data_IF_509729303923
#
_entry.id   IF_509729303923
#
_cell.length_a   1.000
_cell.length_b   1.000
_cell.length_c   1.000
_cell.angle_alpha   90.00
_cell.angle_beta   90.00
_cell.angle_gamma   90.00
#
_symmetry.space_group_name_H-M   'P 1'
#
loop_
_entity.id
_entity.type
_entity.pdbx_description
1 polymer ?
#
# COMPACT_ATOMS: atom_id res chain seq x y z
N UNK A 1 2.06 -10.70 22.37
CA UNK A 1 2.94 -9.78 20.98
C UNK A 1 3.32 -11.35 20.49
N UNK A 2 3.88 -11.09 19.04
CA UNK A 2 3.64 -11.28 17.50
C UNK A 2 5.18 -12.26 17.75
N UNK A 3 5.62 -13.55 17.77
CA UNK A 3 6.91 -14.25 17.37
C UNK A 3 7.23 -13.87 16.05
N UNK A 4 8.94 -13.63 15.98
CA UNK A 4 9.06 -13.94 14.63
C UNK A 4 8.41 -15.15 13.87
N UNK A 5 8.11 -15.19 12.47
CA UNK A 5 7.69 -15.53 11.90
C UNK A 5 8.45 -16.30 10.79
N UNK A 6 9.96 -15.83 10.78
CA UNK A 6 10.78 -16.32 10.09
C UNK A 6 11.05 -17.83 9.45
N UNK A 7 10.28 -18.51 10.09
CA UNK A 7 10.27 -20.23 10.15
C UNK A 7 9.35 -19.95 9.08
N UNK A 8 8.50 -19.18 8.33
CA UNK A 8 7.72 -19.32 7.24
C UNK A 8 8.10 -19.36 5.71
N UNK A 9 9.33 -18.87 5.74
CA UNK A 9 9.92 -17.95 4.79
C UNK A 9 11.45 -18.64 4.26
N UNK A 10 11.61 -18.29 3.58
CA UNK A 10 13.40 -19.07 3.14
C UNK A 10 14.09 -17.96 2.70
N UNK A 11 14.62 -17.44 3.99
CA UNK A 11 15.51 -16.53 4.43
C UNK A 11 16.72 -17.22 5.14
N UNK A 12 17.91 -17.01 4.43
CA UNK A 12 18.81 -17.95 5.44
C UNK A 12 19.15 -17.19 6.56
N UNK A 13 19.84 -17.52 7.71
CA UNK A 13 20.44 -16.78 8.62
C UNK A 13 21.39 -15.93 8.57
N UNK A 14 22.15 -16.06 7.47
CA UNK A 14 23.79 -15.38 7.17
C UNK A 14 22.39 -14.20 6.56
N UNK A 15 21.32 -13.61 6.01
CA UNK A 15 20.72 -12.50 5.46
C UNK A 15 19.53 -11.72 6.39
N UNK A 16 20.16 -10.86 6.86
CA UNK A 16 19.21 -9.35 7.54
C UNK A 16 18.88 -8.66 6.75
N UNK A 17 17.07 -9.06 6.09
CA UNK A 17 16.78 -8.02 5.06
C UNK A 17 15.83 -7.56 5.67
N UNK A 18 16.08 -6.27 5.68
CA UNK A 18 14.98 -5.18 6.12
C UNK A 18 14.45 -4.24 5.00
N UNK A 19 14.02 -4.66 4.23
CA UNK A 19 13.53 -3.84 2.77
C UNK A 19 12.09 -4.47 2.61
N UNK A 20 11.45 -4.88 3.81
CA UNK A 20 10.29 -5.02 2.96
C UNK A 20 8.98 -4.18 2.28
N UNK A 21 9.51 -2.36 2.85
CA UNK A 21 8.63 -1.97 2.11
C UNK A 21 9.02 -1.12 0.29
N UNK A 22 10.07 -2.38 -0.18
CA UNK A 22 10.54 -2.38 -1.76
C UNK A 22 9.73 -3.53 -2.13
N UNK A 23 10.10 -4.42 -1.78
CA UNK A 23 9.50 -6.40 -1.78
C UNK A 23 9.60 -6.72 -0.55
N UNK A 24 8.63 -7.57 -0.62
CA UNK A 24 8.36 -8.79 0.76
C UNK A 24 8.80 -9.77 0.33
N UNK A 25 9.65 -11.00 0.77
CA UNK A 25 9.67 -12.41 0.45
C UNK A 25 8.37 -12.56 0.59
N UNK A 26 7.86 -13.83 -0.43
CA UNK A 26 6.78 -14.84 -0.41
C UNK A 26 7.39 -15.48 1.26
N UNK A 27 6.19 -16.11 1.95
CA UNK A 27 6.08 -17.15 2.36
C UNK A 27 5.47 -18.30 1.83
N UNK A 28 6.52 -19.33 2.72
CA UNK A 28 6.62 -20.95 1.91
C UNK A 28 4.91 -20.88 1.02
N UNK A 29 3.96 -20.97 2.39
CA UNK A 29 2.81 -21.31 1.58
C UNK A 29 2.31 -20.89 0.69
N UNK A 30 2.82 -19.31 -0.04
CA UNK A 30 1.99 -18.64 -1.11
C UNK A 30 3.27 -19.24 -2.16
N UNK A 31 4.29 -19.80 -1.88
CA UNK A 31 5.46 -19.79 -2.91
C UNK A 31 5.18 -21.56 -3.48
N UNK A 32 4.19 -22.46 -2.53
CA UNK A 32 3.77 -23.68 -2.51
C UNK A 32 2.53 -23.62 -3.50
N UNK A 33 1.31 -22.57 -3.28
CA UNK A 33 0.37 -22.20 -4.27
C UNK A 33 0.75 -21.87 -5.63
N UNK A 34 1.93 -20.43 -5.58
CA UNK A 34 2.53 -20.48 -6.99
C UNK A 34 2.58 -21.71 -7.69
N UNK A 35 3.75 -22.57 -7.33
CA UNK A 35 4.03 -23.31 -8.08
C UNK A 35 2.92 -24.28 -8.60
N UNK A 36 1.83 -24.71 -7.42
CA UNK A 36 0.91 -25.80 -8.07
C UNK A 36 -0.10 -25.02 -8.92
N UNK A 37 -0.18 -23.70 -8.99
CA UNK A 37 -0.97 -22.81 -9.68
C UNK A 37 -0.06 -22.82 -11.25
N UNK A 38 1.03 -22.81 -11.16
CA UNK A 38 1.87 -22.86 -12.51
C UNK A 38 1.42 -24.23 -13.20
N UNK A 39 1.38 -25.52 -12.31
CA UNK A 39 0.99 -26.76 -12.31
C UNK A 39 -0.61 -26.75 -13.13
N UNK A 40 -1.21 -26.24 -12.67
CA UNK A 40 -2.88 -25.91 -13.19
C UNK A 40 -3.18 -25.50 -14.63
N UNK A 41 -2.04 -24.29 -14.68
CA UNK A 41 -1.88 -23.44 -16.00
C UNK A 41 -1.31 -24.15 -17.30
N UNK A 42 -0.44 -25.26 -16.70
CA UNK A 42 0.16 -26.16 -17.68
C UNK A 42 -0.76 -27.24 -18.12
N UNK A 43 -1.83 -27.35 -17.31
CA UNK A 43 -3.15 -27.96 -17.52
C UNK A 43 -4.62 -27.87 -18.18
N UNK A 44 -5.13 -26.97 -18.42
CA UNK A 44 -5.93 -26.03 -18.16
C UNK A 44 -7.37 -26.67 -18.56
N UNK A 45 -7.01 -27.63 -19.21
CA UNK A 45 -8.41 -28.61 -19.12
C UNK A 45 -8.91 -29.18 -17.79
N UNK A 46 -8.04 -29.23 -16.45
CA UNK A 46 -8.33 -30.02 -15.67
C UNK A 46 -8.72 -29.00 -14.79
N UNK A 47 -9.17 -27.58 -15.00
CA UNK A 47 -9.49 -26.19 -14.02
C UNK A 47 -10.83 -26.22 -14.55
N UNK A 48 -11.40 -26.41 -13.33
CA UNK A 48 -13.16 -26.77 -13.18
C UNK A 48 -13.37 -24.90 -13.92
N UNK A 49 -14.55 -25.06 -14.13
CA UNK A 49 -15.27 -23.54 -15.03
C UNK A 49 -15.40 -22.78 -14.16
N UNK A 50 -15.49 -23.15 -12.74
CA UNK A 50 -16.31 -22.22 -11.24
C UNK A 50 -14.81 -21.75 -11.00
N UNK A 51 -13.91 -22.46 -10.71
CA UNK A 51 -12.32 -22.07 -10.52
C UNK A 51 -12.26 -20.51 -9.98
N UNK A 52 -12.07 -20.05 -11.51
CA UNK A 52 -11.85 -18.37 -11.64
C UNK A 52 -12.51 -17.53 -10.90
N UNK A 53 -14.09 -17.91 -10.50
CA UNK A 53 -15.04 -17.19 -9.98
C UNK A 53 -14.57 -17.30 -8.37
N UNK A 54 -14.37 -18.28 -7.86
CA UNK A 54 -14.27 -19.02 -6.31
C UNK A 54 -13.35 -18.17 -5.94
N UNK A 55 -11.98 -18.26 -6.85
CA UNK A 55 -10.74 -17.45 -6.19
C UNK A 55 -10.86 -16.27 -6.38
N UNK A 56 -11.91 -15.10 -7.32
CA UNK A 56 -11.77 -13.88 -7.27
C UNK A 56 -12.30 -13.53 -5.93
N UNK A 57 -13.38 -14.21 -5.65
CA UNK A 57 -14.34 -13.98 -4.37
C UNK A 57 -13.35 -14.01 -2.64
N UNK A 58 -12.68 -15.38 -3.27
CA UNK A 58 -11.96 -15.51 -1.96
C UNK A 58 -10.86 -14.32 -1.77
N UNK A 59 -10.08 -14.26 -2.81
CA UNK A 59 -9.30 -13.02 -2.93
C UNK A 59 -9.80 -11.70 -2.55
N UNK A 60 -11.21 -11.03 -2.93
CA UNK A 60 -11.68 -10.11 -3.07
C UNK A 60 -11.96 -9.74 -1.00
N UNK A 61 -12.82 -11.24 -0.31
CA UNK A 61 -13.14 -11.14 0.36
C UNK A 61 -11.71 -10.99 1.36
N UNK A 62 -10.65 -11.26 1.34
CA UNK A 62 -9.88 -11.47 2.22
C UNK A 62 -8.62 -10.09 2.19
N UNK A 63 -9.00 -8.90 0.58
CA UNK A 63 -9.08 -7.57 0.69
C UNK A 63 -9.62 -6.78 1.38
N UNK A 64 -10.92 -7.49 1.50
CA UNK A 64 -12.25 -6.82 2.01
C UNK A 64 -12.56 -6.88 3.58
N UNK A 65 -11.47 -8.17 4.61
CA UNK A 65 -11.22 -8.20 5.59
C UNK A 65 -10.35 -7.00 6.11
N UNK A 66 -8.88 -6.68 5.48
CA UNK A 66 -8.31 -6.26 6.49
C UNK A 66 -8.66 -5.03 6.14
N UNK A 67 -9.27 -4.27 5.49
CA UNK A 67 -10.06 -3.27 6.10
C UNK A 67 -11.34 -2.64 6.63
N UNK A 68 -11.66 -4.00 6.92
CA UNK A 68 -13.46 -3.72 6.94
C UNK A 68 -14.15 -3.33 6.41
N UNK A 69 -14.58 -3.66 5.01
CA UNK A 69 -15.13 -3.08 4.12
C UNK A 69 -16.03 -4.45 3.74
N UNK A 70 -17.29 -4.40 2.73
CA UNK A 70 -17.93 -5.40 2.42
C UNK A 70 -17.06 -5.81 0.96
N UNK A 71 -17.58 -7.34 0.75
CA UNK A 71 -16.40 -7.24 -0.59
C UNK A 71 -17.22 -6.41 -1.55
N UNK A 72 -18.06 -6.40 -1.82
CA UNK A 72 -19.12 -5.53 -2.51
C UNK A 72 -18.13 -4.44 -2.86
N UNK A 73 -18.09 -3.89 -1.89
CA UNK A 73 -16.89 -2.53 -2.14
C UNK A 73 -15.87 -2.38 -2.99
N UNK A 74 -15.52 -3.78 -3.13
CA UNK A 74 -13.90 -3.70 -3.42
C UNK A 74 -13.58 -4.22 -4.63
N UNK A 75 -13.03 -3.95 -5.24
CA UNK A 75 -12.56 -3.99 -7.21
C UNK A 75 -11.10 -5.01 -6.90
N UNK A 76 -11.08 -5.84 -7.60
CA UNK A 76 -10.11 -6.76 -8.23
C UNK A 76 -9.06 -5.47 -9.82
N UNK A 77 -7.57 -4.91 -9.01
CA UNK A 77 -6.93 -4.35 -10.18
C UNK A 77 -5.81 -5.10 -10.30
N UNK A 78 -4.93 -3.79 -11.18
CA UNK A 78 -2.98 -4.46 -11.05
C UNK A 78 -2.22 -4.10 -10.73
N UNK A 79 -2.53 -2.20 -10.27
CA UNK A 79 -1.88 -2.00 -9.37
C UNK A 79 -2.62 -0.34 -9.11
N UNK A 80 -1.82 0.07 -7.93
CA UNK A 80 -2.27 1.57 -7.47
C UNK A 80 -2.47 2.35 -8.38
N UNK A 81 -1.64 2.41 -9.67
CA UNK A 81 -1.88 3.73 -10.65
C UNK A 81 -2.66 3.63 -11.12
N UNK A 82 -3.40 1.82 -11.66
CA UNK A 82 -4.82 2.16 -12.00
C UNK A 82 -5.81 1.98 -11.36
N UNK A 83 -5.47 1.65 -10.12
CA UNK A 83 -7.00 2.45 -8.87
C UNK A 83 -6.73 3.90 -9.13
N UNK A 84 -5.96 4.87 -9.30
CA UNK A 84 -6.03 6.14 -9.28
C UNK A 84 -6.34 6.36 -10.08
N UNK A 85 -6.55 6.11 -11.35
CA UNK A 85 -6.92 6.71 -12.82
C UNK A 85 -8.24 6.19 -12.99
N UNK A 86 -8.64 4.87 -11.81
CA UNK A 86 -10.30 4.68 -11.90
C UNK A 86 -10.72 5.21 -11.16
N UNK A 87 -10.42 6.18 -10.34
CA UNK A 87 -10.87 7.10 -9.44
C UNK A 87 -10.74 8.44 -9.99
N UNK A 88 -9.84 8.80 -10.81
CA UNK A 88 -9.68 10.10 -11.68
C UNK A 88 -10.64 9.85 -13.01
N UNK A 89 -10.92 8.78 -13.28
CA UNK A 89 -12.47 8.45 -14.26
C UNK A 89 -13.52 8.66 -13.15
N UNK A 90 -14.06 8.34 -12.18
CA UNK A 90 -15.17 8.64 -11.52
C UNK A 90 -15.16 9.97 -11.43
N UNK A 91 -13.96 10.34 -11.22
CA UNK A 91 -14.45 11.98 -9.68
C UNK A 91 -14.34 12.66 -11.30
N UNK A 92 -15.23 13.65 -11.14
CA UNK A 92 -15.55 15.35 -11.03
C UNK A 92 -14.65 16.36 -10.57
N UNK A 93 -13.39 17.23 -10.90
CA UNK A 93 -12.79 18.04 -10.08
C UNK A 93 -13.19 19.32 -10.77
N UNK A 94 -13.77 20.09 -9.80
CA UNK A 94 -14.42 21.48 -10.42
C UNK A 94 -13.15 22.29 -10.40
N UNK A 95 -13.63 23.33 -11.77
CA UNK A 95 -12.55 24.27 -12.14
C UNK A 95 -12.48 25.14 -10.84
N UNK A 96 -11.00 25.58 -10.44
CA UNK A 96 -10.75 26.86 -9.94
C UNK A 96 -10.86 25.86 -8.23
N UNK A 97 -10.79 24.60 -8.21
CA UNK A 97 -10.32 24.20 -7.39
C UNK A 97 -9.56 23.72 -6.75
N UNK A 98 -8.86 22.73 -5.55
CA UNK A 98 -7.61 22.26 -5.58
C UNK A 98 -7.47 20.80 -5.50
N UNK A 99 -6.62 19.87 -5.37
CA UNK A 99 -6.33 18.82 -5.44
C UNK A 99 -4.86 18.95 -4.19
N UNK A 100 -5.16 18.26 -3.15
CA UNK A 100 -3.88 17.96 -2.42
C UNK A 100 -3.26 16.82 -2.95
N UNK A 101 -1.62 16.60 -2.46
CA UNK A 101 -0.75 15.80 -2.59
C UNK A 101 0.11 15.75 -1.91
N UNK A 102 1.39 15.14 -1.47
CA UNK A 102 2.72 15.05 -0.23
C UNK A 102 3.46 15.42 -1.88
N UNK A 103 4.65 15.92 -1.17
CA UNK A 103 5.56 16.81 -1.99
C UNK A 103 6.38 14.90 -1.76
N UNK A 104 7.14 14.43 -2.71
CA UNK A 104 8.28 13.52 -2.82
C UNK A 104 7.25 11.82 -2.99
N UNK A 105 5.74 12.28 -2.90
CA UNK A 105 4.90 10.80 -2.55
C UNK A 105 5.24 9.82 -3.90
N UNK A 106 4.73 9.14 -3.38
CA UNK A 106 4.96 8.05 -4.58
C UNK A 106 4.07 8.34 -6.05
N UNK A 107 4.47 8.03 -6.97
CA UNK A 107 4.19 8.68 -8.46
C UNK A 107 2.65 8.90 -8.45
N UNK A 108 1.85 7.70 -7.86
CA UNK A 108 0.25 7.38 -8.37
C UNK A 108 -0.59 8.07 -7.66
N UNK A 109 -0.70 8.65 -6.19
CA UNK A 109 -1.24 9.51 -6.21
C UNK A 109 -0.47 10.74 -6.33
N UNK A 110 0.18 11.31 -7.05
CA UNK A 110 0.28 12.70 -7.71
C UNK A 110 0.07 12.95 -9.09
N UNK A 111 0.96 12.13 -10.10
CA UNK A 111 1.03 12.41 -11.24
C UNK A 111 -0.34 12.17 -12.11
N UNK A 112 -1.12 11.77 -11.86
CA UNK A 112 -2.24 11.38 -12.11
C UNK A 112 -3.44 12.97 -11.95
N UNK A 113 -3.13 13.31 -11.19
CA UNK A 113 -3.55 14.95 -10.87
C UNK A 113 -3.22 15.80 -11.61
N UNK A 114 -1.57 15.95 -11.55
CA UNK A 114 -1.32 17.01 -11.70
C UNK A 114 -1.05 16.78 -13.14
N UNK A 115 -0.96 15.91 -14.35
CA UNK A 115 -1.42 15.56 -15.74
C UNK A 115 -2.71 16.18 -15.85
N UNK A 116 -3.76 16.09 -15.47
CA UNK A 116 -4.91 16.76 -15.70
C UNK A 116 -5.42 18.06 -15.52
N UNK A 117 -4.75 18.78 -14.10
CA UNK A 117 -4.67 19.76 -13.64
C UNK A 117 -5.26 21.07 -15.04
N UNK A 118 -3.95 21.01 -15.78
CA UNK A 118 -4.59 22.51 -16.72
C UNK A 118 -5.37 21.96 -17.57
N UNK A 119 -5.38 21.29 -18.27
CA UNK A 119 -7.14 20.66 -19.28
C UNK A 119 -8.05 21.34 -18.67
N UNK A 120 -8.39 20.15 -17.10
CA UNK A 120 -9.39 20.65 -16.59
C UNK A 120 -9.55 21.79 -15.53
N UNK A 121 -8.62 22.88 -15.50
CA UNK A 121 -8.70 23.73 -14.55
C UNK A 121 -8.88 24.11 -13.54
N UNK A 122 -7.87 23.07 -12.73
CA UNK A 122 -7.76 22.95 -10.92
C UNK A 122 -6.15 22.93 -11.09
N UNK A 123 -6.05 23.39 -9.17
CA UNK A 123 -4.73 23.46 -8.91
C UNK A 123 -4.19 22.35 -8.34
N UNK A 124 -3.09 21.38 -8.73
CA UNK A 124 -2.77 20.87 -7.72
C UNK A 124 -1.69 21.19 -6.37
N UNK A 125 -1.86 21.38 -5.41
CA UNK A 125 -0.80 21.87 -3.91
C UNK A 125 -0.51 20.74 -3.60
N UNK A 126 0.96 21.23 -3.45
CA UNK A 126 1.91 20.33 -2.76
C UNK A 126 2.13 20.29 -1.33
N UNK A 127 1.66 19.70 -0.38
CA UNK A 127 2.37 19.96 0.91
C UNK A 127 3.61 19.45 0.87
N UNK A 128 4.60 20.70 1.62
CA UNK A 128 5.64 20.07 1.98
C UNK A 128 6.49 19.59 2.58
N UNK A 129 7.31 18.76 2.97
CA UNK A 129 7.79 17.39 3.45
C UNK A 129 8.49 18.17 4.66
N UNK A 130 7.42 18.05 6.08
CA UNK A 130 7.17 19.13 7.34
C UNK A 130 9.25 18.79 8.16
N UNK A 131 9.60 20.04 8.56
CA UNK A 131 11.06 19.29 9.56
C UNK A 131 11.01 18.89 10.28
N UNK A 132 10.06 18.62 11.50
CA UNK A 132 9.45 18.19 12.40
C UNK A 132 9.45 16.53 11.85
N UNK A 133 9.09 16.67 10.40
CA UNK A 133 8.27 15.09 10.40
C UNK A 133 6.47 15.09 10.82
N UNK A 134 6.24 16.38 11.10
CA UNK A 134 4.73 15.96 11.63
C UNK A 134 4.05 15.98 9.96
N UNK A 135 3.63 15.21 9.40
CA UNK A 135 3.11 15.46 8.01
C UNK A 135 1.52 15.18 8.41
N UNK A 136 1.03 14.74 9.69
CA UNK A 136 -0.29 14.96 10.16
C UNK A 136 -0.54 16.67 10.15
N UNK A 137 0.01 17.22 10.96
CA UNK A 137 -0.37 18.69 10.82
C UNK A 137 -0.06 19.86 9.65
N UNK A 138 1.02 19.06 9.14
CA UNK A 138 1.37 19.91 7.73
C UNK A 138 -0.23 19.43 6.88
N UNK A 139 -0.69 18.84 6.54
CA UNK A 139 -1.77 18.18 5.88
C UNK A 139 -2.74 18.79 6.61
N UNK A 140 -3.17 18.97 7.49
CA UNK A 140 -4.27 19.88 8.31
C UNK A 140 -3.96 21.33 7.94
N UNK A 141 -2.82 21.87 8.35
CA UNK A 141 -2.25 23.47 7.69
C UNK A 141 -3.20 23.69 6.47
N UNK A 142 -2.70 22.70 5.72
CA UNK A 142 -3.23 22.49 4.19
C UNK A 142 -4.25 22.41 3.97
N UNK A 143 -5.29 21.74 4.45
CA UNK A 143 -6.58 21.55 4.63
C UNK A 143 -7.01 23.16 4.54
N UNK A 144 -6.96 23.50 5.69
CA UNK A 144 -7.73 24.87 6.96
C UNK A 144 -7.07 26.00 6.26
N UNK A 145 -5.94 25.92 5.35
CA UNK A 145 -5.50 27.34 5.17
C UNK A 145 -6.60 28.35 4.91
N UNK A 146 -6.20 29.34 5.11
CA UNK A 146 -7.60 30.64 5.30
C UNK A 146 -7.15 30.96 3.73
N UNK A 147 -8.09 31.61 3.16
CA UNK A 147 -8.47 32.35 1.85
C UNK A 147 -7.68 31.62 0.31
N UNK A 148 -7.58 30.13 0.63
CA UNK A 148 -7.45 29.28 -0.06
C UNK A 148 -8.61 29.17 -1.08
N UNK A 149 -8.22 28.70 -2.51
CA UNK A 149 -9.31 27.84 -3.46
C UNK A 149 -9.65 26.35 -2.53
N UNK A 150 -11.14 26.12 -2.71
CA UNK A 150 -12.22 25.41 -2.19
C UNK A 150 -11.20 23.89 -2.86
N UNK A 151 -10.94 23.22 -1.52
CA UNK A 151 -10.35 21.44 -1.84
C UNK A 151 -11.47 20.81 -2.06
N UNK A 152 -10.77 20.23 -3.35
CA UNK A 152 -12.00 19.55 -3.81
C UNK A 152 -11.77 17.78 -3.58
N UNK A 153 -10.72 17.67 -3.31
CA UNK A 153 -9.68 15.56 -2.85
C UNK A 153 -8.34 16.09 -2.46
N UNK A 154 -8.40 15.23 -1.61
CA UNK A 154 -6.95 15.15 -0.79
C UNK A 154 -6.74 13.64 -1.44
N UNK A 155 -5.46 13.45 -2.45
CA UNK A 155 -4.99 12.09 -2.78
C UNK A 155 -3.53 12.09 -1.95
N UNK A 156 -3.36 11.71 -1.19
CA UNK A 156 -2.03 11.08 -0.15
C UNK A 156 -2.20 9.58 0.66
N UNK A 157 -0.61 9.23 0.56
CA UNK A 157 -0.41 8.06 0.84
C UNK A 157 -0.62 8.32 2.69
N UNK A 158 -1.09 7.35 3.55
CA UNK A 158 -1.02 7.38 4.82
C UNK A 158 -0.06 7.10 5.57
N UNK A 159 1.35 6.29 4.59
CA UNK A 159 2.42 6.43 5.27
C UNK A 159 3.82 6.90 4.31
N UNK A 160 3.98 8.00 4.19
CA UNK A 160 4.94 8.49 3.22
C UNK A 160 5.99 7.00 3.44
N UNK A 161 6.33 6.89 1.85
CA UNK A 161 7.32 5.89 1.81
C UNK A 161 8.37 5.99 1.40
N UNK A 162 9.17 7.19 1.74
CA UNK A 162 10.52 7.42 1.28
C UNK A 162 10.95 7.39 3.42
N UNK A 163 10.49 8.03 4.22
CA UNK A 163 10.55 8.66 5.39
C UNK A 163 9.59 7.98 6.78
N UNK A 164 8.97 7.08 5.63
CA UNK A 164 7.70 6.30 7.18
C UNK A 164 6.87 7.50 7.92
N UNK A 165 6.56 8.66 7.56
CA UNK A 165 6.16 9.50 8.52
C UNK A 165 4.45 8.98 8.26
N UNK A 166 3.95 9.07 9.56
CA UNK A 166 2.78 8.73 10.11
C UNK A 166 1.71 9.86 9.65
N UNK A 167 0.58 9.34 8.69
CA UNK A 167 -0.59 10.53 8.56
C UNK A 167 -1.65 10.04 9.52
N UNK A 168 -2.15 10.66 10.71
CA UNK A 168 -3.27 10.78 10.93
C UNK A 168 -4.51 10.42 10.26
N UNK A 169 -5.00 9.57 9.11
CA UNK A 169 -6.01 9.70 8.75
C UNK A 169 -7.53 9.77 8.82
N UNK A 170 -7.28 9.48 10.23
CA UNK A 170 -8.93 9.81 11.30
C UNK A 170 -9.24 11.29 11.21
N UNK A 171 -7.82 11.93 11.71
CA UNK A 171 -8.14 13.19 11.54
C UNK A 171 -8.08 14.24 10.24
N UNK A 172 -7.27 14.22 9.69
CA UNK A 172 -7.54 14.04 7.89
C UNK A 172 -8.51 13.94 7.43
N UNK A 173 -9.35 12.87 7.70
CA UNK A 173 -10.79 12.42 6.74
C UNK A 173 -11.74 13.39 7.52
N UNK A 174 -11.82 13.46 9.01
CA UNK A 174 -12.93 14.38 9.90
C UNK A 174 -12.26 15.99 8.94
N UNK A 175 -11.44 16.10 9.05
CA UNK A 175 -11.16 17.83 8.41
C UNK A 175 -11.45 17.97 6.91
N UNK A 176 -11.54 17.09 5.76
CA UNK A 176 -11.77 17.03 4.26
C UNK A 176 -13.26 16.95 4.73
N UNK A 177 -14.67 16.02 5.43
CA UNK A 177 -15.42 15.93 5.98
C UNK A 177 -16.25 17.34 5.83
N UNK A 178 -15.79 18.31 7.13
CA UNK A 178 -15.64 19.85 7.31
C UNK A 178 -15.66 20.24 5.64
N UNK A 179 -14.94 20.41 5.21
CA UNK A 179 -14.47 20.82 3.56
C UNK A 179 -15.37 20.42 2.58
N UNK A 180 -16.41 19.38 2.66
CA UNK A 180 -17.33 18.73 1.86
C UNK A 180 -15.87 18.38 0.50
N UNK A 181 -14.45 17.67 1.28
CA UNK A 181 -13.60 17.49 0.45
C UNK A 181 -13.39 15.72 0.01
N UNK A 182 -13.38 15.06 -1.11
CA UNK A 182 -13.26 14.12 -1.03
C UNK A 182 -11.63 13.25 -0.67
N UNK A 183 -11.91 12.04 -0.57
CA UNK A 183 -10.64 11.75 0.24
C UNK A 183 -9.67 9.98 -0.42
N UNK A 184 -8.86 10.25 -1.37
CA UNK A 184 -8.32 9.28 -1.90
C UNK A 184 -7.11 8.44 -1.15
N UNK A 185 -7.09 7.69 -0.29
CA UNK A 185 -5.83 6.81 0.42
C UNK A 185 -5.01 6.57 -0.87
N UNK A 186 -3.88 6.49 -0.33
CA UNK A 186 -2.86 5.25 -0.77
C UNK A 186 -2.37 4.62 0.18
N UNK A 187 -3.16 3.61 0.45
CA UNK A 187 -2.62 2.36 1.80
C UNK A 187 -1.56 1.53 1.94
N UNK A 188 -0.55 1.78 0.25
CA UNK A 188 0.24 0.90 0.25
C UNK A 188 1.45 0.61 1.51
N UNK A 189 1.52 1.41 2.55
CA UNK A 189 2.46 1.37 3.65
C UNK A 189 1.33 0.87 5.09
N UNK A 190 -0.18 0.92 4.68
CA UNK A 190 -0.69 0.55 6.04
C UNK A 190 -1.56 -0.67 6.10
N UNK A 191 -2.26 -0.80 4.92
CA UNK A 191 -2.64 -2.51 4.52
C UNK A 191 -1.67 -3.38 5.00
N UNK A 192 -2.22 -4.17 5.74
CA UNK A 192 -1.43 -5.35 6.65
C UNK A 192 -0.79 -5.30 7.28
N UNK A 193 -0.66 -3.74 8.18
CA UNK A 193 0.25 -3.52 9.27
C UNK A 193 -0.65 -2.72 9.80
N UNK A 194 -0.83 -1.76 9.64
CA UNK A 194 -1.98 -0.56 10.59
C UNK A 194 -2.91 -0.78 10.48
N UNK A 195 -4.31 -0.80 11.30
CA UNK A 195 -5.66 -0.85 11.29
C UNK A 195 -6.23 0.03 10.41
N UNK A 196 -7.07 -0.05 9.27
CA UNK A 196 -7.29 0.38 8.80
C UNK A 196 -9.37 0.24 8.77
N UNK A 197 -10.23 0.91 8.92
CA UNK A 197 -11.68 0.93 9.24
C UNK A 197 -12.49 1.84 8.11
N UNK A 198 -12.68 1.28 6.87
CA UNK A 198 -13.66 2.20 5.85
C UNK A 198 -14.46 2.25 6.23
N UNK A 199 -15.71 1.51 7.17
CA UNK A 199 -16.95 1.92 7.95
C UNK A 199 -16.84 3.01 8.30
N UNK A 200 -15.82 3.42 9.78
CA UNK A 200 -15.72 4.82 10.27
C UNK A 200 -15.03 5.57 9.34
N UNK A 201 -13.81 5.10 9.11
CA UNK A 201 -12.91 6.49 8.38
C UNK A 201 -14.14 6.95 7.41
N UNK A 202 -15.23 6.23 6.55
CA UNK A 202 -15.70 6.75 5.24
C UNK A 202 -15.14 7.82 4.26
N UNK A 203 -13.74 6.75 3.86
CA UNK A 203 -12.87 7.57 2.20
C UNK A 203 -13.86 7.12 1.15
N UNK A 204 -13.56 7.61 0.13
CA UNK A 204 -14.35 8.33 -1.19
C UNK A 204 -13.30 6.75 -2.21
N UNK A 205 -11.96 6.35 -1.84
CA UNK A 205 -11.07 5.36 -2.29
C UNK A 205 -9.81 4.97 -1.16
N UNK A 206 -9.59 3.62 -1.10
CA UNK A 206 -8.40 3.27 -0.36
C UNK A 206 -8.04 2.31 -1.45
N UNK A 207 -6.67 2.51 -1.51
CA UNK A 207 -6.07 1.81 -2.56
C UNK A 207 -4.59 0.81 -2.18
N UNK A 208 -4.52 -0.39 -2.43
CA UNK A 208 -3.36 -1.04 -1.86
C UNK A 208 -2.87 -2.03 -2.88
N UNK A 209 -1.28 -2.43 -3.06
CA UNK A 209 -1.20 -3.36 -3.66
C UNK A 209 -0.54 -4.68 -2.79
N UNK A 210 0.08 -5.79 -3.22
CA UNK A 210 0.04 -7.26 -2.41
C UNK A 210 1.31 -7.38 -2.39
N UNK A 211 2.21 -7.03 -2.81
CA UNK A 211 3.72 -7.20 -2.90
C UNK A 211 4.63 -6.63 -1.88
N UNK A 212 4.50 -5.87 -0.69
CA UNK A 212 5.21 -5.22 0.70
C UNK A 212 4.68 -5.75 1.19
N UNK A 213 3.31 -4.98 2.07
CA UNK A 213 2.87 -5.33 3.93
C UNK A 213 2.46 -6.91 3.58
N UNK A 214 0.86 -6.78 2.41
CA UNK A 214 0.23 -8.07 2.51
C UNK A 214 0.68 -9.48 1.45
N UNK A 215 2.46 -9.32 2.18
CA UNK A 215 2.80 -10.96 1.15
C UNK A 215 2.42 -11.64 0.00
N UNK A 216 1.95 -10.85 -1.18
CA UNK A 216 1.29 -11.19 -1.93
C UNK A 216 2.77 -10.78 -3.33
N UNK A 217 2.22 -11.43 -4.86
CA UNK A 217 2.94 -11.45 -5.78
C UNK A 217 2.68 -9.84 -6.22
N UNK A 218 4.14 -9.34 -7.15
CA UNK A 218 3.63 -8.11 -7.97
C UNK A 218 2.44 -8.24 -9.03
N UNK A 219 2.04 -7.04 -9.17
CA UNK A 219 0.88 -6.86 -10.42
C UNK A 219 -0.52 -7.17 -9.83
N UNK A 220 -0.38 -7.58 -8.73
CA UNK A 220 -2.17 -7.73 -8.07
C UNK A 220 -2.20 -6.17 -6.69
N UNK A 221 -3.40 -5.49 -6.84
CA UNK A 221 -3.69 -4.55 -6.11
C UNK A 221 -5.36 -4.40 -6.32
N UNK A 222 -5.74 -3.98 -5.34
CA UNK A 222 -7.21 -3.83 -4.62
C UNK A 222 -7.88 -2.58 -4.41
N UNK A 223 -8.52 -1.51 -5.26
CA UNK A 223 -9.79 -0.70 -4.88
C UNK A 223 -10.63 -0.35 -3.88
N UNK A 224 -10.90 0.34 -2.95
CA UNK A 224 -12.20 0.14 -2.40
C UNK A 224 -12.89 1.39 -2.74
N UNK A 225 -13.98 1.26 -3.21
CA UNK A 225 -14.92 2.25 -3.54
C UNK A 225 -16.28 2.66 -2.96
N UNK A 226 -16.31 3.92 -2.57
CA UNK A 226 -17.33 4.10 -1.85
C UNK A 226 -18.45 3.85 -2.31
N UNK A 227 -19.77 3.43 -1.48
CA UNK A 227 -21.09 3.42 -2.46
C UNK A 227 -21.25 4.41 -2.95
N UNK A 228 -20.96 6.13 -3.02
CA UNK A 228 -21.11 7.08 -3.74
C UNK A 228 -21.00 7.05 -4.67
N UNK A 229 -19.85 6.21 -5.18
CA UNK A 229 -19.34 6.68 -6.19
C UNK A 229 -19.37 4.96 -7.22
N UNK A 230 -20.22 4.10 -6.78
CA UNK A 230 -20.47 2.47 -7.31
C UNK A 230 -21.35 2.42 -8.61
N UNK A 231 -21.94 3.91 -9.11
CA UNK A 231 -22.82 3.55 -10.08
C UNK A 231 -21.64 4.42 -11.38
N UNK A 232 -20.89 4.79 -11.48
CA UNK A 232 -19.66 5.08 -12.01
C UNK A 232 -19.34 4.42 -13.15
N UNK A 233 -18.68 4.90 -14.40
CA UNK A 233 -18.32 4.33 -15.44
C UNK A 233 -16.74 3.61 -15.24
N UNK A 234 -16.86 2.49 -15.02
CA UNK A 234 -15.63 1.62 -15.10
C UNK A 234 -14.65 1.67 -16.08
N UNK A 235 -13.15 2.25 -15.75
CA UNK A 235 -11.92 2.51 -16.49
C UNK A 235 -11.17 1.70 -17.95
N UNK A 236 -11.63 0.42 -17.78
CA UNK A 236 -11.88 -0.68 -19.18
C UNK A 236 -13.29 -1.02 -19.03
N UNK A 237 -13.60 -1.04 -20.48
CA UNK A 237 -15.25 -1.36 -20.93
C UNK A 237 -15.00 -3.19 -21.58
N UNK A 238 -14.74 -4.10 -20.40
CA UNK A 238 -14.90 -5.57 -20.81
C UNK A 238 -16.26 -6.34 -19.89
N UNK A 239 -15.69 -7.64 -20.16
CA UNK A 239 -16.61 -8.13 -19.60
C UNK A 239 -16.88 -8.66 -18.32
N UNK A 240 -15.23 -8.56 -17.40
CA UNK A 240 -16.10 -9.02 -15.95
C UNK A 240 -16.57 -7.39 -15.39
N UNK A 241 -16.90 -6.52 -16.16
CA UNK A 241 -18.14 -5.27 -15.37
C UNK A 241 -19.06 -5.74 -15.50
N UNK A 242 -19.56 -6.57 -16.29
CA UNK A 242 -20.69 -6.71 -16.76
C UNK A 242 -21.67 -7.99 -16.07
N UNK A 243 -23.04 -7.38 -16.75
CA UNK A 243 -23.63 -8.79 -15.38
C UNK A 243 -23.86 -10.12 -16.59
N UNK A 244 -23.93 -9.81 -17.73
CA UNK A 244 -24.26 -11.18 -18.92
C UNK A 244 -23.38 -11.02 -19.86
N UNK A 245 -22.13 -10.86 -19.91
CA UNK A 245 -21.19 -11.24 -21.67
C UNK A 245 -20.29 -11.92 -20.86
N UNK A 246 -20.62 -13.09 -22.01
CA UNK A 246 -19.91 -14.62 -21.31
C UNK A 246 -20.04 -15.20 -23.01
N UNK A 247 -18.88 -16.15 -23.20
CA UNK A 247 -18.61 -16.67 -24.40
C UNK A 247 -19.74 -18.35 -24.24
N UNK A 248 -20.13 -18.30 -23.34
CA UNK A 248 -20.76 -19.72 -22.95
C UNK A 248 -22.38 -19.64 -23.15
N UNK A 249 -22.78 -18.22 -23.80
CA UNK A 249 -23.64 -17.80 -23.92
C UNK A 249 -24.20 -18.46 -25.18
N UNK A 250 -25.79 -18.42 -25.69
CA UNK A 250 -26.41 -18.48 -27.22
C UNK A 250 -25.98 -16.96 -27.80
N UNK A 251 -26.30 -16.13 -27.17
CA UNK A 251 -25.64 -14.36 -27.34
C UNK A 251 -24.66 -13.75 -26.31
N UNK A 252 -23.62 -13.31 -27.28
CA UNK A 252 -22.62 -13.18 -26.22
C UNK A 252 -22.74 -12.11 -25.49
N UNK A 253 -23.27 -10.98 -25.99
CA UNK A 253 -23.83 -9.74 -25.04
C UNK A 253 -25.02 -9.93 -24.76
N UNK A 254 -25.75 -10.74 -24.05
CA UNK A 254 -26.59 -11.14 -23.59
C UNK A 254 -27.22 -10.38 -22.26
N UNK A 255 -26.34 -9.24 -21.33
CA UNK A 255 -26.62 -8.00 -20.87
C UNK A 255 -25.42 -7.34 -20.46
N UNK A 256 -25.41 -6.39 -21.14
CA UNK A 256 -24.40 -5.19 -21.17
C UNK A 256 -24.45 -4.08 -20.39
N UNK A 257 -25.09 -4.69 -19.00
CA UNK A 257 -25.37 -3.69 -17.96
C UNK A 257 -24.24 -4.11 -16.78
N UNK A 258 -24.08 -2.96 -16.66
CA UNK A 258 -22.48 -2.76 -15.31
C UNK A 258 -23.47 -3.76 -13.65
N UNK A 259 -22.47 -4.44 -13.60
CA UNK A 259 -22.69 -4.77 -11.89
C UNK A 259 -22.64 -3.95 -11.21
N UNK A 260 -23.63 -4.39 -9.93
CA UNK A 260 -24.38 -3.03 -9.25
C UNK A 260 -23.23 -2.71 -8.22
N UNK A 261 -21.93 -3.54 -7.97
CA UNK A 261 -21.34 -2.82 -6.74
C UNK A 261 -19.83 -2.55 -7.50
N UNK A 262 -19.03 -2.29 -6.61
CA UNK A 262 -17.55 -1.83 -7.19
C UNK A 262 -16.60 -3.24 -8.37
N UNK A 263 -17.51 -4.43 -8.50
CA UNK A 263 -17.29 -5.55 -8.96
C UNK A 263 -17.26 -5.56 -10.56
N UNK A 264 -18.09 -3.79 -10.87
CA UNK A 264 -17.67 -3.36 -12.33
C UNK A 264 -16.44 -3.02 -12.76
N UNK A 265 -15.77 -2.32 -11.29
CA UNK A 265 -14.16 -2.20 -11.42
C UNK A 265 -13.53 -3.25 -11.80
N UNK A 266 -13.57 -4.21 -12.05
CA UNK A 266 -12.69 -5.09 -12.00
C UNK A 266 -11.51 -5.20 -13.53
N UNK A 267 -10.78 -4.99 -13.17
CA UNK A 267 -10.05 -4.83 -14.55
C UNK A 267 -10.00 -6.28 -15.37
N UNK A 268 -9.65 -5.71 -16.93
CA UNK A 268 -10.40 -7.10 -17.93
C UNK A 268 -8.48 -8.04 -17.55
N UNK A 269 -9.00 -9.28 -18.19
CA UNK A 269 -7.97 -10.49 -17.80
C UNK A 269 -7.42 -10.61 -16.08
N UNK A 270 -8.33 -10.72 -15.47
CA UNK A 270 -8.66 -10.66 -14.12
C UNK A 270 -8.42 -12.37 -13.43
N UNK A 271 -8.57 -13.12 -14.30
CA UNK A 271 -8.56 -14.59 -13.97
C UNK A 271 -6.73 -15.05 -14.29
N UNK A 272 -6.31 -14.62 -13.60
CA UNK A 272 -5.01 -14.90 -13.13
C UNK A 272 -4.79 -16.32 -11.99
N UNK A 273 -4.70 -17.27 -12.52
CA UNK A 273 -4.74 -18.51 -11.90
C UNK A 273 -3.86 -18.33 -10.83
N UNK A 274 -2.31 -18.48 -11.10
CA UNK A 274 -1.20 -17.96 -10.46
C UNK A 274 -1.64 -16.91 -8.71
N UNK A 275 -0.95 -15.61 -9.66
CA UNK A 275 -1.24 -14.55 -8.46
C UNK A 275 -2.38 -14.35 -7.75
N UNK A 276 -3.55 -14.66 -8.20
CA UNK A 276 -4.76 -14.40 -7.12
C UNK A 276 -4.86 -15.15 -5.84
N UNK A 277 -4.97 -16.71 -6.21
CA UNK A 277 -4.40 -17.80 -4.70
C UNK A 277 -3.24 -17.25 -4.02
N UNK A 278 -2.19 -17.01 -4.60
CA UNK A 278 -1.35 -16.10 -3.63
C UNK A 278 -1.15 -14.42 -3.24
N UNK A 279 -1.84 -13.86 -3.65
CA UNK A 279 -2.86 -12.85 -3.24
C UNK A 279 -3.37 -12.98 -1.93
N UNK A 280 -4.55 -13.76 -2.21
CA UNK A 280 -5.52 -14.18 -1.17
C UNK A 280 -4.68 -15.09 0.18
N UNK A 281 -3.83 -16.17 0.20
CA UNK A 281 -2.91 -16.76 1.05
C UNK A 281 -2.15 -15.29 1.73
N UNK A 282 -1.19 -14.85 1.21
CA UNK A 282 -0.82 -13.57 2.02
C UNK A 282 -1.71 -12.81 2.86
N UNK A 283 -2.95 -12.09 2.42
CA UNK A 283 -3.83 -11.25 2.97
C UNK A 283 -4.28 -12.47 4.14
N UNK A 284 -4.81 -13.55 3.96
CA UNK A 284 -5.44 -13.94 5.09
C UNK A 284 -4.42 -14.31 5.95
N UNK A 285 -3.62 -14.32 5.73
CA UNK A 285 -2.22 -15.27 7.00
C UNK A 285 -1.48 -13.57 7.31
N UNK A 286 -1.94 -12.22 7.29
CA UNK A 286 -2.11 -10.78 7.40
C UNK A 286 -3.24 -10.77 8.78
N UNK A 287 -4.07 -11.01 7.71
CA UNK A 287 -5.63 -11.21 9.06
C UNK A 287 -5.49 -12.38 10.27
N UNK A 288 -4.51 -13.17 10.16
CA UNK A 288 -4.49 -14.12 10.97
C UNK A 288 -3.88 -14.16 12.31
N UNK A 289 -2.63 -13.02 11.95
CA UNK A 289 -1.89 -12.51 12.66
C UNK A 289 -2.62 -11.36 13.56
N UNK A 290 -3.18 -10.37 12.87
CA UNK A 290 -3.83 -9.48 13.48
C UNK A 290 -2.65 -8.14 13.65
N UNK A 291 -3.57 -7.05 13.13
CA UNK A 291 -2.62 -5.76 12.80
C UNK A 291 -2.26 -5.38 14.41
N UNK A 292 -3.02 -5.18 15.57
CA UNK A 292 -2.41 -5.02 16.81
C UNK A 292 -1.02 -5.73 17.32
N UNK A 293 -0.86 -6.97 17.01
CA UNK A 293 -0.12 -7.90 17.14
C UNK A 293 1.42 -7.83 16.18
N UNK A 294 1.30 -7.23 14.65
CA UNK A 294 2.13 -7.07 14.21
C UNK A 294 2.63 -5.90 14.54
N UNK A 295 1.87 -4.28 14.74
CA UNK A 295 1.91 -3.51 15.28
C UNK A 295 2.94 -3.43 16.17
N UNK A 296 2.63 -4.09 17.24
CA UNK A 296 3.54 -4.41 18.65
C UNK A 296 4.81 -5.11 17.82
N UNK A 297 5.02 -5.90 17.04
CA UNK A 297 6.09 -7.08 16.72
C UNK A 297 7.09 -5.77 15.83
N UNK A 298 6.75 -5.61 14.98
CA UNK A 298 7.45 -4.27 14.14
C UNK A 298 7.82 -3.32 15.16
N UNK A 299 6.89 -2.26 16.00
CA UNK A 299 7.14 -0.92 17.02
C UNK A 299 8.51 -1.39 17.41
N UNK A 300 8.47 -2.63 18.46
CA UNK A 300 9.74 -3.07 19.06
C UNK A 300 10.59 -3.09 18.11
N UNK A 301 10.53 -3.87 16.91
CA UNK A 301 12.41 -3.63 16.17
C UNK A 301 12.63 -2.52 15.44
N UNK A 302 11.58 -1.62 15.23
CA UNK A 302 12.04 -0.27 14.93
C UNK A 302 12.32 0.40 15.73
N UNK A 303 11.87 0.25 17.01
CA UNK A 303 12.54 1.20 18.53
C UNK A 303 14.01 0.95 18.50
N UNK A 304 14.02 -0.89 19.04
CA UNK A 304 15.34 -1.52 19.43
C UNK A 304 16.28 -0.96 18.29
N UNK A 305 16.27 -0.75 16.82
CA UNK A 305 17.42 0.11 16.26
C UNK A 305 17.05 1.39 16.33
N UNK A 306 16.38 2.33 16.71
CA UNK A 306 16.58 3.78 17.12
C UNK A 306 17.41 3.88 18.20
N UNK A 307 16.81 2.97 18.90
CA UNK A 307 17.76 3.11 20.38
C UNK A 307 19.08 2.75 20.68
N UNK A 308 19.08 1.50 19.62
CA UNK A 308 20.93 1.15 19.31
C UNK A 308 21.32 2.27 18.82
N UNK A 309 21.47 3.04 17.93
CA UNK A 309 21.78 4.13 17.02
C UNK A 309 21.83 5.54 17.54
N UNK A 310 21.52 5.76 18.70
CA UNK A 310 21.34 7.17 19.48
C UNK A 310 22.60 8.18 19.42
N UNK A 311 23.89 7.17 19.45
CA UNK A 311 25.18 8.17 19.47
C UNK A 311 25.75 7.74 18.50
N UNK A 312 25.20 7.86 17.36
CA UNK A 312 25.68 7.51 16.42
C UNK A 312 26.08 9.12 15.02
N UNK A 313 25.15 9.98 15.79
CA UNK A 313 24.72 11.01 14.80
C UNK A 313 23.96 10.76 13.75
N UNK A 314 23.23 9.86 13.38
CA UNK A 314 21.93 9.66 12.25
C UNK A 314 20.76 10.88 13.34
N UNK A 315 20.07 10.54 12.18
CA UNK A 315 18.46 11.42 12.82
C UNK A 315 17.21 10.69 12.75
N UNK A 316 17.04 10.50 13.89
CA UNK A 316 15.08 9.60 13.32
C UNK A 316 14.49 10.52 13.97
N UNK A 317 12.80 10.44 13.18
CA UNK A 317 11.76 10.63 13.66
C UNK A 317 11.42 10.18 15.12
N UNK A 318 11.17 11.03 15.73
CA UNK A 318 10.03 10.42 17.11
C UNK A 318 9.16 9.27 16.66
N UNK A 319 8.82 8.36 17.56
CA UNK A 319 7.99 7.13 17.19
C UNK A 319 6.50 7.75 17.17
N UNK A 320 6.08 8.83 17.61
CA UNK A 320 4.55 9.35 17.39
C UNK A 320 4.68 9.74 16.17
N UNK A 321 5.32 10.06 15.39
CA UNK A 321 5.70 10.77 13.57
C UNK A 321 5.65 9.54 12.68
N UNK A 322 5.89 8.51 12.96
CA UNK A 322 6.62 7.37 11.95
C UNK A 322 5.56 6.24 12.24
N UNK A 323 5.26 6.02 11.09
CA UNK A 323 4.85 4.19 11.17
C UNK A 323 5.79 3.52 11.82
N UNK A 324 5.10 2.50 13.03
CA UNK A 324 6.02 1.09 13.24
C UNK A 324 6.74 0.84 12.34
N UNK A 325 6.56 0.29 11.68
CA UNK A 325 7.30 -0.67 10.38
C UNK A 325 8.58 0.09 9.41
N UNK A 326 8.69 1.41 9.37
CA UNK A 326 9.21 2.03 8.31
C UNK A 326 9.94 3.14 9.51
N UNK A 327 11.77 2.80 9.33
CA UNK A 327 12.56 3.32 10.38
C UNK A 327 13.38 4.63 8.98
N UNK A 328 13.34 5.63 8.98
CA UNK A 328 14.13 6.35 7.99
C UNK A 328 15.15 6.84 8.86
N UNK A 329 16.75 6.55 8.46
CA UNK A 329 17.75 8.00 9.13
C UNK A 329 18.14 8.42 8.04
N UNK A 330 18.29 9.46 8.52
CA UNK A 330 18.66 11.09 8.22
C UNK A 330 20.41 11.32 8.40
N UNK A 331 20.99 11.47 7.68
CA UNK A 331 22.91 11.82 7.92
C UNK A 331 23.06 13.42 7.83
N UNK A 332 22.92 13.83 8.72
CA UNK A 332 23.37 15.45 8.82
C UNK A 332 24.29 16.03 8.18
N UNK A 333 25.41 15.09 7.58
CA UNK A 333 26.48 15.56 6.86
C UNK A 333 26.98 14.57 5.39
N UNK A 334 25.36 13.89 4.78
CA UNK A 334 25.13 13.49 3.32
C UNK A 334 25.49 11.39 4.18
N UNK A 335 24.94 11.01 3.34
CA UNK A 335 25.13 9.10 3.86
C UNK A 335 26.45 8.87 3.26
N UNK A 336 27.08 8.49 4.20
CA UNK A 336 28.30 8.01 3.29
C UNK A 336 28.53 7.19 2.29
N UNK A 337 29.61 7.58 1.71
CA UNK A 337 29.50 6.98 0.24
C UNK A 337 29.74 5.18 0.80
N UNK A 338 29.33 4.38 -0.48
CA UNK A 338 29.70 3.37 -0.41
C UNK A 338 29.00 2.65 0.44
N UNK A 339 27.56 3.22 1.67
CA UNK A 339 27.21 2.39 3.30
C UNK A 339 26.65 1.63 3.02
N UNK A 340 25.33 1.63 1.87
CA UNK A 340 24.50 0.45 1.65
C UNK A 340 25.30 -0.85 1.10
N UNK A 341 26.12 -0.28 0.17
CA UNK A 341 26.99 -1.40 -1.14
C UNK A 341 27.62 -2.35 0.45
N UNK A 342 28.11 -1.22 1.74
CA UNK A 342 29.52 -2.02 2.43
C UNK A 342 28.59 -3.07 3.17
N UNK A 343 26.77 -2.65 3.08
CA UNK A 343 25.90 -3.45 4.68
C UNK A 343 25.54 -4.58 3.38
N UNK A 344 25.64 -4.50 2.89
CA UNK A 344 24.95 -5.48 1.54
C UNK A 344 26.31 -6.76 1.64
N UNK A 345 27.27 -6.20 1.57
CA UNK A 345 28.44 -7.11 1.38
C UNK A 345 28.78 -7.90 2.92
N UNK A 346 27.67 -7.79 3.85
CA UNK A 346 27.51 -8.31 4.79
C UNK A 346 26.37 -9.04 5.47
N UNK A 347 25.38 -9.16 4.26
CA UNK A 347 24.18 -9.57 4.17
C UNK A 347 23.12 -8.71 4.79
N UNK A 348 23.76 -7.81 4.82
CA UNK A 348 22.50 -6.60 5.05
C UNK A 348 21.35 -6.19 4.39
N UNK A 349 20.75 -6.04 4.13
CA UNK A 349 19.77 -5.66 3.19
C UNK A 349 18.69 -4.33 3.66
N UNK A 350 18.93 -3.13 3.02
CA UNK A 350 18.39 -1.62 3.51
C UNK A 350 18.03 -1.26 2.33
N UNK A 351 17.20 0.29 1.92
CA UNK A 351 17.17 0.85 1.13
C UNK A 351 17.67 2.17 1.41
N UNK A 352 18.23 3.22 0.18
CA UNK A 352 18.45 4.27 0.07
C UNK A 352 17.20 5.00 -0.83
N UNK A 353 16.54 6.14 -0.21
CA UNK A 353 15.54 6.46 -0.34
C UNK A 353 15.62 8.18 0.31
N UNK A 354 15.79 8.88 -1.54
CA UNK A 354 15.94 10.60 -0.92
C UNK A 354 17.10 10.78 -0.02
N UNK A 355 17.95 10.17 -0.02
CA UNK A 355 19.61 11.10 0.86
C UNK A 355 19.12 10.27 2.22
N UNK A 356 18.15 9.67 2.57
CA UNK A 356 18.11 9.06 3.85
C UNK A 356 17.82 7.23 3.07
N UNK A 357 18.41 6.65 4.63
CA UNK A 357 18.13 5.28 4.33
C UNK A 357 17.52 4.61 5.52
N UNK A 358 16.49 3.88 4.63
CA UNK A 358 15.17 3.33 4.95
C UNK A 358 15.16 2.02 5.20
N UNK A 359 14.95 1.60 6.70
CA UNK A 359 14.75 0.31 7.16
C UNK A 359 13.28 -0.29 7.65
N UNK A 360 12.88 -1.14 6.75
CA UNK A 360 11.78 -1.83 6.91
C UNK A 360 11.19 -3.00 6.91
N UNK A 361 11.19 -3.70 8.75
CA UNK A 361 11.17 -5.40 8.76
C UNK A 361 9.79 -5.69 8.85
N UNK A 362 9.62 -6.67 8.52
CA UNK A 362 8.86 -7.16 8.33
C UNK A 362 8.40 -8.57 9.93
N UNK A 363 7.29 -9.32 9.46
CA UNK A 363 7.41 -10.24 11.01
C UNK A 363 7.98 -11.50 10.56
N UNK A 364 8.96 -11.74 9.75
CA UNK A 364 10.10 -12.21 9.84
C UNK A 364 11.54 -12.13 10.26
N UNK A 365 11.81 -10.60 10.57
CA UNK A 365 12.95 -10.29 11.48
C UNK A 365 13.05 -10.43 12.94
N UNK A 366 13.96 -10.89 13.36
CA UNK A 366 13.98 -11.19 14.58
C UNK A 366 15.02 -10.08 15.47
N UNK A 367 15.06 -10.16 16.78
CA UNK A 367 16.07 -9.01 17.67
C UNK A 367 17.43 -9.35 17.02
N UNK A 368 17.81 -10.36 16.22
CA UNK A 368 19.65 -10.74 16.35
C UNK A 368 19.40 -10.12 14.97
N UNK A 369 18.81 -10.09 13.80
CA UNK A 369 18.88 -9.29 12.44
C UNK A 369 18.60 -7.80 12.72
N UNK A 370 18.41 -7.02 14.07
CA UNK A 370 18.26 -5.65 14.37
C UNK A 370 19.64 -5.52 15.18
N UNK A 371 20.25 -6.23 15.83
CA UNK A 371 21.72 -6.54 16.84
C UNK A 371 22.80 -6.50 15.61
N UNK A 372 22.39 -7.21 14.50
CA UNK A 372 23.16 -7.45 13.37
C UNK A 372 23.47 -5.92 12.65
N UNK A 373 22.53 -5.50 12.44
CA UNK A 373 22.19 -4.63 11.46
C UNK A 373 22.76 -2.59 12.10
N UNK A 374 22.42 -2.37 13.33
CA UNK A 374 22.76 -2.06 14.56
C UNK A 374 24.30 -2.03 14.47
N UNK A 375 24.51 -3.05 14.90
CA UNK A 375 26.47 -3.14 15.34
C UNK A 375 27.31 -3.15 13.50
N UNK A 376 26.80 -3.23 12.76
CA UNK A 376 27.56 -3.01 11.49
C UNK A 376 27.39 -1.18 10.79
N UNK A 377 25.97 -0.65 11.11
CA UNK A 377 25.69 0.48 10.90
C UNK A 377 26.79 1.05 11.84
N UNK A 378 26.76 1.27 13.06
CA UNK A 378 27.47 2.05 13.94
C UNK A 378 28.97 1.79 14.16
N UNK A 379 29.59 0.40 13.56
CA UNK A 379 31.42 0.52 12.96
C UNK A 379 31.96 1.65 12.05
N UNK A 380 30.58 1.79 10.77
CA UNK A 380 30.55 1.98 9.69
C UNK A 380 30.64 3.71 9.94
N UNK A 381 29.79 3.75 10.48
CA UNK A 381 29.82 5.53 11.12
C UNK A 381 30.53 6.07 12.08
N UNK A 382 31.81 5.13 12.65
CA UNK A 382 32.97 5.42 13.44
C UNK A 382 34.10 5.29 12.69
N UNK A 383 34.28 4.88 11.43
CA UNK A 383 35.90 4.81 11.31
C UNK A 383 35.36 5.61 9.64
#
# INVERSE_FOLDING_TARGET
MLSSQREQFDIPRDICYLNAASYSPLPRKTQDAARAAVGRKGQPWLVPSKFANEIHERTRAAAARLINADSGDVALISSVGYGVATAAKLLSIPRGTRVLVLENDHSSPVLEWQSRSEAQGFAVETVRQPEDSDWTSAVLAAIERPGAASLALASISSVHWSDGGLIDIEKVGAALKKHGAMFLIDATHHVGVLTLDVKQLDPDFVIFPTYKWVLGPYGRAFIYVAGRHQDGIPLEQTAPGRRNVNAENNVYFADTNYLPDARRFDMGERDHFISMEMAAIGMEMMAEWGSAAIVGRLGMLTNRIADGLQNTGVRVAEARLRAPHILSLGFPKGMPAGLIEGLAGEGIYVAPRLGRMRISPHVYNDEADVDRFVTALAKRLRG
#
